data_IF_879171504966
#
_entry.id   IF_879171504966
#
_cell.length_a   1.000
_cell.length_b   1.000
_cell.length_c   1.000
_cell.angle_alpha   90.00
_cell.angle_beta   90.00
_cell.angle_gamma   90.00
#
_symmetry.space_group_name_H-M   'P 1'
#
loop_
_entity.id
_entity.type
_entity.pdbx_description
1 polymer ?
#
# COMPACT_ATOMS: atom_id res chain seq x y z
N UNK A 1 28.60 74.75 -28.26
CA UNK A 1 27.20 74.04 -28.75
C UNK A 1 27.67 72.55 -28.25
N UNK A 2 27.93 71.81 -27.47
CA UNK A 2 27.96 70.41 -27.25
C UNK A 2 27.13 69.43 -26.48
N UNK A 3 26.62 68.42 -27.44
CA UNK A 3 25.27 67.86 -26.93
C UNK A 3 25.79 66.25 -26.73
N UNK A 4 26.13 65.99 -25.90
CA UNK A 4 26.56 63.97 -24.89
C UNK A 4 25.58 63.77 -24.53
N UNK A 5 25.03 63.00 -25.60
CA UNK A 5 23.99 62.19 -25.23
C UNK A 5 24.57 61.15 -24.38
N UNK A 6 23.94 60.61 -23.33
CA UNK A 6 24.44 59.55 -22.25
C UNK A 6 23.22 58.57 -22.66
N UNK A 7 23.81 57.30 -22.87
CA UNK A 7 22.95 56.42 -23.10
C UNK A 7 22.87 55.45 -22.00
N UNK A 8 22.30 55.46 -20.59
CA UNK A 8 21.97 54.66 -19.63
C UNK A 8 21.42 53.24 -20.07
N UNK A 9 22.26 52.20 -20.34
CA UNK A 9 21.22 50.71 -20.41
C UNK A 9 21.29 50.41 -18.76
N UNK A 10 19.80 50.21 -18.54
CA UNK A 10 19.17 49.47 -17.49
C UNK A 10 19.60 48.35 -17.89
N UNK A 11 20.94 47.37 -17.16
CA UNK A 11 20.75 45.65 -17.54
C UNK A 11 19.02 45.29 -16.72
N UNK A 12 18.17 45.57 -17.01
CA UNK A 12 17.17 43.98 -16.35
C UNK A 12 17.85 42.82 -16.44
N UNK A 13 18.04 42.18 -15.02
CA UNK A 13 18.65 40.93 -14.93
C UNK A 13 17.15 40.14 -14.97
N UNK A 14 16.91 39.61 -15.75
CA UNK A 14 15.77 38.64 -15.28
C UNK A 14 16.36 37.11 -14.97
N UNK A 15 16.19 37.20 -13.98
CA UNK A 15 16.55 35.36 -12.83
C UNK A 15 15.20 34.79 -13.42
N UNK A 16 15.84 34.25 -14.52
CA UNK A 16 14.92 33.09 -15.33
C UNK A 16 15.06 32.34 -13.89
N UNK A 17 13.91 31.95 -13.24
CA UNK A 17 13.85 30.80 -12.21
C UNK A 17 14.11 29.31 -13.40
N UNK A 18 15.14 28.29 -12.96
CA UNK A 18 15.26 27.38 -14.06
C UNK A 18 14.04 26.64 -13.13
N UNK A 19 13.41 25.77 -14.17
CA UNK A 19 12.69 24.62 -13.54
C UNK A 19 13.43 23.54 -13.01
N UNK A 20 13.55 23.45 -11.13
CA UNK A 20 14.03 22.39 -10.84
C UNK A 20 13.98 20.95 -11.24
N UNK A 21 15.50 20.36 -11.46
CA UNK A 21 16.16 19.38 -12.28
C UNK A 21 14.99 18.36 -11.80
N UNK A 22 13.70 17.55 -12.30
CA UNK A 22 13.23 16.33 -11.71
C UNK A 22 14.37 15.72 -11.01
N UNK A 23 14.53 15.03 -9.94
CA UNK A 23 15.59 14.45 -9.49
C UNK A 23 14.73 12.86 -9.47
N UNK A 24 15.65 11.83 -9.65
CA UNK A 24 14.47 10.20 -9.80
C UNK A 24 15.57 9.02 -9.13
N UNK A 25 14.95 8.57 -7.55
CA UNK A 25 15.90 8.12 -6.53
C UNK A 25 15.12 6.64 -6.82
N UNK A 26 15.57 5.49 -7.04
CA UNK A 26 15.20 4.12 -7.64
C UNK A 26 15.52 3.00 -6.43
N UNK A 27 14.89 2.80 -6.11
CA UNK A 27 15.74 1.79 -4.82
C UNK A 27 14.26 0.03 -5.49
N UNK A 28 14.84 -0.48 -4.54
CA UNK A 28 14.59 -1.90 -4.89
C UNK A 28 13.63 -2.38 -3.72
N UNK A 29 12.71 -3.21 -4.50
CA UNK A 29 11.01 -3.65 -3.94
C UNK A 29 10.96 -4.34 -2.61
N UNK A 30 12.50 -4.64 -1.92
CA UNK A 30 12.39 -5.59 -0.48
C UNK A 30 13.49 -4.73 0.74
N UNK A 31 13.01 -3.37 0.82
CA UNK A 31 13.94 -3.35 1.98
C UNK A 31 13.80 -3.49 2.97
N UNK A 32 14.94 -4.18 3.85
CA UNK A 32 14.41 -4.79 5.31
C UNK A 32 14.19 -4.00 6.38
N UNK A 33 13.09 -2.26 6.26
CA UNK A 33 12.29 -1.91 7.03
C UNK A 33 11.85 -3.23 8.35
N UNK A 34 12.68 -2.04 9.45
CA UNK A 34 11.89 -2.43 10.51
C UNK A 34 10.17 -2.25 11.14
N UNK A 35 9.43 -3.18 10.68
CA UNK A 35 7.70 -2.99 10.96
C UNK A 35 7.18 -4.38 11.55
N UNK A 36 6.12 -3.74 12.09
CA UNK A 36 5.57 -4.90 13.10
C UNK A 36 5.04 -5.81 11.99
N UNK A 37 4.79 -5.37 10.48
CA UNK A 37 4.72 -6.57 9.54
C UNK A 37 5.72 -7.09 9.07
N UNK A 38 7.26 -6.69 8.83
CA UNK A 38 8.29 -7.10 8.41
C UNK A 38 9.04 -6.87 9.64
N UNK A 39 8.59 -8.21 10.40
CA UNK A 39 9.13 -8.46 11.84
C UNK A 39 11.14 -8.58 11.62
N UNK A 40 11.03 -9.53 10.56
CA UNK A 40 12.45 -9.77 10.06
C UNK A 40 13.40 -8.53 9.84
N UNK A 41 13.18 -7.36 9.36
CA UNK A 41 13.86 -6.25 9.25
C UNK A 41 14.41 -5.80 10.34
N UNK A 42 14.11 -6.08 11.52
CA UNK A 42 14.26 -5.42 12.96
C UNK A 42 15.45 -5.94 13.33
N UNK A 43 16.55 -4.74 13.85
CA UNK A 43 17.41 -5.14 15.06
C UNK A 43 17.85 -3.95 15.71
N UNK A 44 17.81 -4.12 16.97
CA UNK A 44 17.45 -5.32 17.66
C UNK A 44 16.23 -5.77 17.50
N UNK A 45 15.56 -6.93 17.86
CA UNK A 45 14.16 -7.64 18.17
C UNK A 45 13.18 -6.67 18.61
N UNK A 46 12.05 -6.15 17.55
CA UNK A 46 11.04 -4.88 18.67
C UNK A 46 10.20 -5.84 18.86
N UNK A 47 9.42 -5.45 20.00
CA UNK A 47 8.23 -5.59 20.54
C UNK A 47 7.50 -4.56 20.53
N UNK A 48 6.08 -5.06 20.02
CA UNK A 48 5.22 -4.39 18.99
C UNK A 48 4.29 -4.09 20.26
N UNK A 49 3.10 -3.06 20.23
CA UNK A 49 2.00 -2.65 21.53
C UNK A 49 1.03 -3.28 20.45
N UNK A 50 -0.12 -3.75 21.02
CA UNK A 50 -1.20 -4.67 20.83
C UNK A 50 -2.06 -4.02 19.88
N UNK A 51 -1.98 -2.53 18.99
CA UNK A 51 -2.51 -2.07 18.00
C UNK A 51 -1.89 -2.35 16.34
N UNK A 52 -0.47 -2.71 16.96
CA UNK A 52 0.37 -3.08 15.60
C UNK A 52 -0.48 -4.38 14.77
N UNK A 53 -0.59 -4.10 13.36
CA UNK A 53 -1.07 -5.40 12.87
C UNK A 53 0.25 -5.85 12.61
N UNK A 54 0.40 -6.91 12.88
CA UNK A 54 2.00 -7.78 12.60
C UNK A 54 1.30 -9.32 12.02
N UNK A 55 0.43 -9.89 11.49
CA UNK A 55 -0.14 -10.47 10.50
C UNK A 55 -1.32 -10.28 9.89
N UNK A 56 -1.86 -10.59 8.62
CA UNK A 56 -3.31 -10.69 8.15
C UNK A 56 -3.59 -11.79 8.87
N UNK A 57 -4.84 -12.16 9.27
CA UNK A 57 -5.43 -13.44 9.46
C UNK A 57 -6.47 -13.92 8.86
N UNK A 58 -6.57 -15.43 8.76
CA UNK A 58 -7.79 -15.95 7.53
C UNK A 58 -8.33 -17.13 8.25
N UNK A 59 -9.99 -17.07 8.19
CA UNK A 59 -10.53 -17.81 8.75
C UNK A 59 -11.93 -18.44 8.42
N UNK A 60 -11.80 -19.87 8.05
CA UNK A 60 -13.11 -19.96 7.14
C UNK A 60 -14.12 -20.98 7.79
N UNK A 61 -15.39 -20.11 7.59
CA UNK A 61 -16.20 -20.77 8.52
C UNK A 61 -17.51 -21.02 7.09
N UNK A 62 -18.17 -22.06 7.28
CA UNK A 62 -19.47 -21.83 6.08
C UNK A 62 -20.27 -20.51 5.71
N UNK A 63 -19.97 -19.41 6.71
CA UNK A 63 -20.57 -18.54 6.66
C UNK A 63 -20.13 -17.69 5.29
N UNK A 64 -18.68 -17.69 6.00
CA UNK A 64 -17.64 -16.75 4.73
C UNK A 64 -17.61 -17.57 3.31
N UNK A 65 -17.70 -19.13 3.30
CA UNK A 65 -17.76 -19.97 2.03
C UNK A 65 -18.95 -19.70 1.48
N UNK A 66 -20.23 -19.47 2.19
CA UNK A 66 -21.48 -18.97 1.51
C UNK A 66 -21.42 -17.54 0.84
N UNK A 67 -20.53 -16.81 1.85
CA UNK A 67 -20.91 -15.03 0.92
C UNK A 67 -19.83 -15.15 -0.31
N UNK A 68 -18.36 -15.88 -0.17
CA UNK A 68 -17.56 -15.74 -1.53
C UNK A 68 -17.99 -16.80 -2.38
N UNK A 69 -18.67 -18.02 -2.26
CA UNK A 69 -19.57 -18.51 -3.88
C UNK A 69 -20.46 -17.78 -4.11
N UNK A 70 -21.62 -16.95 -3.19
CA UNK A 70 -22.71 -15.65 -3.47
C UNK A 70 -22.16 -14.26 -4.88
N UNK A 71 -20.43 -14.46 -4.05
CA UNK A 71 -19.68 -13.06 -5.17
C UNK A 71 -18.76 -13.30 -6.23
N UNK A 72 -19.06 -14.62 -6.59
CA UNK A 72 -18.27 -14.88 -8.09
C UNK A 72 -19.55 -14.98 -9.17
N UNK A 73 -20.61 -15.02 -8.71
CA UNK A 73 -21.49 -14.76 -10.04
C UNK A 73 -21.48 -16.11 -10.85
N UNK A 74 -21.86 -15.53 -11.99
CA UNK A 74 -21.93 -16.96 -13.10
C UNK A 74 -20.48 -17.80 -13.20
N UNK A 75 -19.69 -17.64 -12.45
CA UNK A 75 -18.05 -18.12 -12.39
C UNK A 75 -18.52 -19.15 -11.17
N UNK A 76 -19.42 -19.53 -10.34
CA UNK A 76 -20.04 -19.93 -9.21
C UNK A 76 -19.68 -21.35 -9.64
N UNK A 77 -20.48 -21.94 -10.75
CA UNK A 77 -20.79 -23.02 -11.70
C UNK A 77 -19.06 -23.84 -12.31
N UNK A 78 -18.36 -22.90 -12.42
CA UNK A 78 -16.93 -23.53 -12.83
C UNK A 78 -16.78 -24.97 -11.95
N UNK A 79 -15.44 -25.85 -12.58
CA UNK A 79 -15.26 -27.28 -11.85
C UNK A 79 -13.80 -26.06 -10.91
N UNK A 80 -13.03 -25.49 -11.19
CA UNK A 80 -12.30 -24.95 -10.30
C UNK A 80 -13.18 -24.25 -9.17
N UNK A 81 -14.22 -23.05 -9.19
CA UNK A 81 -15.05 -23.06 -8.24
C UNK A 81 -15.28 -23.65 -7.50
N UNK A 82 -16.25 -24.92 -7.96
CA UNK A 82 -16.58 -26.13 -6.88
C UNK A 82 -15.53 -26.88 -6.23
N UNK A 83 -14.35 -26.86 -7.11
CA UNK A 83 -13.41 -27.95 -6.20
C UNK A 83 -12.65 -26.79 -4.70
N UNK A 84 -12.59 -25.62 -5.21
CA UNK A 84 -12.19 -25.05 -3.91
C UNK A 84 -13.48 -24.83 -3.01
N UNK A 85 -14.25 -24.82 -3.17
CA UNK A 85 -15.67 -24.97 -1.89
C UNK A 85 -15.61 -26.27 -1.36
N UNK A 86 -15.36 -27.34 -2.21
CA UNK A 86 -15.30 -28.30 -1.37
C UNK A 86 -13.63 -28.46 -0.45
N UNK A 87 -12.85 -27.93 -0.95
CA UNK A 87 -11.39 -28.01 -0.28
C UNK A 87 -11.47 -27.06 0.87
N UNK A 88 -12.96 -25.76 1.31
CA UNK A 88 -12.89 -24.80 1.80
C UNK A 88 -13.82 -25.63 2.76
N UNK A 89 -15.16 -26.48 2.59
CA UNK A 89 -15.81 -27.10 3.96
C UNK A 89 -14.81 -28.06 4.36
N UNK A 90 -13.64 -28.48 3.79
CA UNK A 90 -12.99 -29.22 4.59
C UNK A 90 -12.12 -28.20 5.96
N UNK A 91 -11.62 -27.64 5.17
CA UNK A 91 -10.49 -26.98 5.92
C UNK A 91 -11.59 -26.07 7.34
N UNK A 92 -13.16 -25.76 7.01
CA UNK A 92 -13.86 -25.26 8.04
C UNK A 92 -14.18 -26.58 8.88
N UNK A 93 -13.83 -27.69 8.41
CA UNK A 93 -14.19 -28.49 9.51
C UNK A 93 -13.09 -29.10 10.88
N UNK A 94 -11.54 -28.99 10.19
CA UNK A 94 -10.89 -29.24 10.24
C UNK A 94 -10.07 -28.17 11.33
N UNK A 95 -10.36 -26.81 10.68
CA UNK A 95 -9.55 -25.76 11.38
C UNK A 95 -10.62 -24.67 11.61
N UNK A 96 -10.73 -24.12 12.76
CA UNK A 96 -11.77 -23.74 12.96
C UNK A 96 -11.01 -21.98 13.80
N UNK A 97 -9.85 -22.32 13.88
CA UNK A 97 -8.91 -21.13 14.19
C UNK A 97 -8.35 -20.38 13.32
N UNK A 98 -8.24 -18.73 13.37
CA UNK A 98 -7.08 -17.67 12.61
C UNK A 98 -5.90 -18.50 12.05
N UNK A 99 -5.72 -18.50 10.84
CA UNK A 99 -4.19 -19.25 10.08
C UNK A 99 -3.84 -17.81 9.59
N UNK A 100 -2.22 -17.85 9.34
CA UNK A 100 -2.21 -16.87 8.51
C UNK A 100 -2.28 -17.01 7.25
N UNK A 101 -2.08 -15.88 5.97
CA UNK A 101 -2.05 -15.60 4.83
C UNK A 101 -1.40 -17.42 3.81
N UNK A 102 -0.12 -16.87 4.16
CA UNK A 102 0.95 -18.55 3.79
C UNK A 102 0.05 -19.54 3.88
N UNK A 103 -0.21 -19.66 5.33
CA UNK A 103 -1.19 -21.53 5.39
C UNK A 103 -1.94 -21.64 4.66
N UNK A 104 -3.17 -20.44 4.84
CA UNK A 104 -4.47 -20.46 4.03
C UNK A 104 -4.09 -20.62 2.37
N UNK A 105 -2.89 -19.95 1.73
CA UNK A 105 -2.78 -20.33 0.19
C UNK A 105 -2.09 -21.41 0.04
N UNK A 106 -1.39 -21.87 0.87
CA UNK A 106 -0.48 -23.33 0.98
C UNK A 106 -1.56 -24.90 1.57
N UNK A 107 -2.87 -24.01 1.92
CA UNK A 107 -4.07 -25.05 2.29
C UNK A 107 -4.88 -25.91 0.65
N UNK A 108 -4.66 -24.23 0.20
CA UNK A 108 -5.53 -24.31 -0.77
C UNK A 108 -4.80 -25.00 -2.15
N UNK A 109 -3.50 -24.56 -2.02
CA UNK A 109 -2.08 -24.88 -3.42
C UNK A 109 -2.29 -26.11 -3.21
N UNK A 110 -2.03 -26.63 -2.27
CA UNK A 110 -1.81 -27.95 -1.49
C UNK A 110 -2.67 -29.27 -1.87
N UNK A 111 -3.94 -28.71 -2.08
CA UNK A 111 -5.08 -29.39 -3.04
C UNK A 111 -5.11 -29.67 -3.98
N UNK A 112 -4.36 -29.14 -4.59
CA UNK A 112 -4.14 -28.92 -6.42
C UNK A 112 -3.14 -27.58 -6.88
N UNK A 113 -1.92 -27.49 -7.19
CA UNK A 113 -1.98 -25.56 -7.52
C UNK A 113 -2.40 -25.38 -8.94
N UNK A 114 -2.90 -26.42 -9.74
CA UNK A 114 -3.21 -25.86 -10.92
C UNK A 114 -5.18 -25.64 -10.65
N UNK A 115 -5.41 -25.69 -9.49
CA UNK A 115 -6.85 -25.11 -9.04
C UNK A 115 -6.70 -23.61 -9.01
N UNK A 116 -5.92 -23.02 -7.86
CA UNK A 116 -5.78 -21.80 -7.66
C UNK A 116 -5.21 -21.16 -8.54
N UNK A 117 -4.39 -21.65 -9.04
CA UNK A 117 -3.53 -21.09 -10.69
C UNK A 117 -4.96 -21.09 -11.54
N UNK A 118 -5.78 -21.45 -11.33
CA UNK A 118 -6.95 -21.73 -12.38
C UNK A 118 -8.14 -20.52 -12.31
N UNK A 119 -8.19 -19.68 -11.33
CA UNK A 119 -8.79 -18.86 -10.83
C UNK A 119 -8.31 -17.74 -11.61
N UNK A 120 -9.01 -16.54 -12.32
CA UNK A 120 -8.22 -15.34 -12.57
C UNK A 120 -7.81 -14.50 -11.13
N UNK A 121 -7.13 -13.90 -11.79
CA UNK A 121 -6.62 -12.69 -10.62
C UNK A 121 -8.11 -11.87 -10.31
N UNK A 122 -9.58 -11.86 -10.22
CA UNK A 122 -10.26 -11.08 -9.63
C UNK A 122 -10.87 -12.53 -8.86
N UNK A 123 -10.89 -13.48 -9.20
CA UNK A 123 -11.72 -15.08 -8.29
C UNK A 123 -11.03 -14.83 -7.19
N UNK A 124 -9.19 -14.83 -7.67
CA UNK A 124 -8.48 -15.47 -6.60
C UNK A 124 -8.15 -14.02 -5.45
N UNK A 125 -8.53 -12.79 -5.72
CA UNK A 125 -8.45 -12.04 -4.93
C UNK A 125 -9.78 -11.45 -3.63
N UNK A 126 -11.22 -12.02 -4.38
CA UNK A 126 -12.03 -12.08 -4.21
C UNK A 126 -12.07 -13.02 -2.61
N UNK A 127 -11.42 -14.21 -2.88
CA UNK A 127 -10.91 -15.73 -2.28
C UNK A 127 -10.14 -14.72 -1.23
N UNK A 128 -9.23 -14.13 -1.22
CA UNK A 128 -8.47 -13.65 -0.01
C UNK A 128 -9.34 -12.69 0.95
N UNK A 129 -9.64 -11.75 0.24
CA UNK A 129 -10.48 -10.82 0.79
C UNK A 129 -11.96 -11.56 1.83
N UNK A 130 -12.18 -12.68 1.26
CA UNK A 130 -13.86 -13.01 1.89
C UNK A 130 -13.79 -13.73 3.31
N UNK A 131 -11.88 -14.27 3.17
CA UNK A 131 -11.29 -14.80 4.17
C UNK A 131 -10.74 -14.50 5.25
N UNK A 132 -9.96 -12.97 5.03
CA UNK A 132 -9.36 -12.24 5.70
C UNK A 132 -10.91 -11.85 7.17
N UNK A 133 -9.64 -11.87 8.32
CA UNK A 133 -10.26 -11.06 9.49
C UNK A 133 -9.70 -9.49 9.08
N UNK A 134 -11.38 -9.00 9.89
CA UNK A 134 -10.98 -8.05 9.80
C UNK A 134 -9.64 -7.10 10.79
N UNK A 135 -9.11 -6.29 10.73
CA UNK A 135 -7.90 -5.82 11.36
C UNK A 135 -8.47 -4.87 12.64
N UNK A 136 -9.79 -4.20 12.20
CA UNK A 136 -10.24 -3.19 12.95
C UNK A 136 -9.18 -2.11 13.26
N UNK A 137 -9.13 -1.38 14.48
CA UNK A 137 -8.34 -0.17 14.13
C UNK A 137 -7.13 -0.65 14.36
N UNK A 138 -6.31 -1.94 14.41
CA UNK A 138 -5.40 -2.27 14.36
C UNK A 138 -4.19 -1.59 12.60
N UNK A 139 -3.44 -0.88 12.68
CA UNK A 139 -1.94 -0.74 11.50
C UNK A 139 -0.85 -0.99 11.89
N UNK A 140 -0.09 -1.20 10.64
CA UNK A 140 1.62 -1.18 10.93
C UNK A 140 1.96 -0.50 11.30
N UNK A 141 3.14 -0.93 11.94
CA UNK A 141 4.10 0.29 12.25
C UNK A 141 5.36 0.29 12.29
N UNK A 142 6.15 1.06 11.78
CA UNK A 142 7.22 1.02 11.89
C UNK A 142 8.22 2.04 12.55
N UNK A 143 9.16 1.15 12.58
CA UNK A 143 10.42 1.73 13.01
C UNK A 143 12.06 1.85 12.46
N UNK A 144 12.11 2.71 12.05
CA UNK A 144 13.03 3.20 11.02
C UNK A 144 14.73 2.61 11.38
N UNK A 145 14.69 3.60 12.44
CA UNK A 145 16.04 3.40 12.99
C UNK A 145 16.43 2.22 13.61
N UNK A 146 15.25 1.08 13.78
CA UNK A 146 15.58 0.00 14.45
C UNK A 146 15.63 -0.90 13.10
N UNK A 147 15.86 -0.44 11.72
CA UNK A 147 15.96 -1.14 10.99
C UNK A 147 17.42 -2.17 10.70
N UNK A 148 17.34 -3.41 10.24
CA UNK A 148 18.78 -4.31 10.50
C UNK A 148 19.75 -4.06 9.21
N UNK A 149 19.09 -2.86 7.90
CA UNK A 149 19.77 -2.44 7.49
C UNK A 149 20.49 -0.97 7.26
N UNK A 150 21.75 -0.56 7.57
CA UNK A 150 21.84 0.84 7.19
C UNK A 150 21.50 1.02 5.87
N UNK A 151 22.24 0.86 5.25
CA UNK A 151 21.50 1.21 3.52
C UNK A 151 19.86 1.08 3.38
N UNK A 152 19.12 0.44 4.28
CA UNK A 152 17.78 0.89 4.33
C UNK A 152 17.28 1.99 4.84
N UNK A 153 17.87 2.62 5.65
CA UNK A 153 17.71 3.56 6.79
C UNK A 153 18.16 4.56 5.60
N UNK A 154 19.64 5.17 4.79
CA UNK A 154 20.05 6.13 3.95
C UNK A 154 19.53 6.08 2.91
N UNK A 155 18.61 4.71 2.32
CA UNK A 155 17.92 5.37 1.15
C UNK A 155 16.23 6.05 1.43
N UNK A 156 16.01 5.92 2.42
CA UNK A 156 14.76 6.70 2.88
C UNK A 156 15.25 8.32 3.07
N UNK A 157 16.24 8.22 3.98
CA UNK A 157 16.74 9.51 4.51
C UNK A 157 17.37 10.24 3.18
N UNK A 158 17.94 9.58 2.61
CA UNK A 158 18.85 10.29 1.50
C UNK A 158 17.49 10.86 0.34
N UNK A 159 16.25 10.29 0.24
CA UNK A 159 14.97 10.42 -0.51
C UNK A 159 14.35 11.96 0.47
N UNK A 160 14.17 12.22 1.51
CA UNK A 160 14.17 13.18 2.39
C UNK A 160 14.79 14.29 2.21
N UNK A 161 16.50 13.94 1.98
CA UNK A 161 17.07 14.84 1.84
C UNK A 161 17.06 15.53 0.79
N UNK A 162 17.05 15.03 -0.61
CA UNK A 162 16.72 14.93 -2.00
C UNK A 162 15.42 16.38 -2.22
N UNK A 163 14.30 15.66 -1.48
CA UNK A 163 12.85 16.56 -1.18
C UNK A 163 13.58 17.94 -0.28
N UNK A 164 14.30 17.98 0.79
CA UNK A 164 15.09 19.31 1.41
C UNK A 164 15.53 20.10 0.65
N UNK A 165 16.06 19.44 -0.46
CA UNK A 165 17.24 20.51 -1.41
C UNK A 165 16.23 20.86 -2.24
N UNK A 166 15.48 20.39 -3.03
CA UNK A 166 14.44 21.17 -3.70
C UNK A 166 13.40 21.93 -3.60
N UNK A 167 13.14 21.40 -1.80
CA UNK A 167 11.50 22.43 -1.21
C UNK A 167 12.41 23.73 -0.67
N UNK A 168 13.67 23.88 -0.47
CA UNK A 168 14.18 24.40 0.58
C UNK A 168 13.44 24.37 2.10
N UNK A 169 12.94 23.70 2.29
CA UNK A 169 11.76 22.97 3.26
C UNK A 169 13.00 21.94 4.83
N UNK A 170 13.24 22.85 5.80
CA UNK A 170 13.70 21.38 6.64
C UNK A 170 12.91 20.45 6.82
N UNK A 171 11.29 20.04 6.95
CA UNK A 171 10.62 19.02 6.60
C UNK A 171 9.79 19.31 5.28
N UNK A 172 10.04 18.64 3.72
CA UNK A 172 9.44 18.44 3.26
C UNK A 172 8.44 18.09 3.19
N UNK A 173 7.22 18.39 1.98
CA UNK A 173 5.97 17.53 1.77
C UNK A 173 6.69 16.50 1.43
N UNK A 174 5.65 15.08 1.55
CA UNK A 174 5.84 14.11 0.43
C UNK A 174 4.41 13.17 0.64
N UNK A 175 4.39 13.55 -0.72
CA UNK A 175 3.23 12.64 -0.86
C UNK A 175 3.30 11.23 -1.83
N UNK A 176 3.15 10.45 -0.93
CA UNK A 176 2.87 9.19 -1.51
C UNK A 176 1.38 8.31 -1.69
N UNK A 177 2.19 7.81 -3.21
CA UNK A 177 0.62 6.97 -3.63
C UNK A 177 0.47 5.31 -3.40
N UNK A 178 0.03 4.86 -2.94
CA UNK A 178 -0.03 3.37 -3.41
C UNK A 178 -1.14 3.21 -4.00
N UNK A 179 -1.44 3.50 -4.77
CA UNK A 179 -2.53 2.84 -6.44
C UNK A 179 -2.12 2.04 -7.09
N UNK A 180 -0.51 1.71 -6.80
CA UNK A 180 -0.28 0.51 -7.72
C UNK A 180 -0.42 -0.58 -6.56
N UNK A 181 -0.75 -0.48 -5.82
CA UNK A 181 -1.63 -1.81 -4.49
C UNK A 181 -3.20 -2.04 -5.14
N UNK A 182 -3.45 -3.55 -4.89
CA UNK A 182 -4.81 -3.93 -4.98
C UNK A 182 -5.73 -3.05 -4.15
N UNK A 183 -5.17 -3.33 -2.58
CA UNK A 183 -5.48 -2.54 -1.15
C UNK A 183 -4.66 -1.11 -1.35
N UNK A 184 -4.94 0.18 -1.18
CA UNK A 184 -4.08 0.94 -1.21
C UNK A 184 -4.02 1.46 0.29
N UNK A 185 -4.61 0.93 1.02
CA UNK A 185 -4.74 0.78 2.46
C UNK A 185 -4.04 0.26 3.02
N UNK A 186 -3.49 -1.21 2.50
CA UNK A 186 -2.72 -2.65 3.36
C UNK A 186 -1.43 -2.02 3.49
N UNK A 187 -0.05 -1.12 2.70
CA UNK A 187 0.93 -0.32 2.79
C UNK A 187 0.75 0.79 3.30
N UNK A 188 -0.67 1.48 3.45
CA UNK A 188 -0.38 2.87 4.17
C UNK A 188 0.88 3.62 4.70
N UNK A 189 0.43 2.80 5.92
CA UNK A 189 0.14 3.10 7.32
C UNK A 189 1.89 2.87 7.17
N UNK A 190 2.89 1.66 6.62
CA UNK A 190 4.30 1.81 6.56
C UNK A 190 5.04 3.09 5.84
N UNK A 191 4.46 3.40 4.60
CA UNK A 191 5.09 4.92 4.19
C UNK A 191 5.01 5.53 4.69
N UNK A 192 3.72 6.54 5.44
CA UNK A 192 3.57 7.51 5.49
C UNK A 192 4.66 7.41 7.34
N UNK A 193 4.64 6.56 8.17
CA UNK A 193 5.55 6.34 9.07
C UNK A 193 7.06 5.98 8.72
N UNK A 194 7.60 5.72 7.48
CA UNK A 194 9.01 5.72 7.39
C UNK A 194 9.16 6.96 6.86
N UNK A 195 8.43 7.90 5.61
CA UNK A 195 9.14 8.90 5.66
C UNK A 195 8.84 9.88 6.71
N UNK A 196 8.02 10.03 7.57
CA UNK A 196 7.76 10.80 8.37
C UNK A 196 9.02 10.95 9.48
N UNK A 197 9.48 9.46 10.05
CA UNK A 197 10.47 9.40 10.76
C UNK A 197 11.69 9.49 9.97
N UNK A 198 12.27 9.41 8.60
CA UNK A 198 12.91 9.75 7.66
C UNK A 198 12.88 11.48 7.96
N UNK A 199 12.30 12.22 8.37
CA UNK A 199 12.06 13.51 8.85
C UNK A 199 11.34 14.47 8.02
N UNK A 200 10.30 13.60 7.24
CA UNK A 200 9.21 14.57 6.47
C UNK A 200 8.24 15.18 6.93
N UNK A 201 7.20 15.85 6.30
CA UNK A 201 6.02 15.69 6.37
C UNK A 201 5.15 15.41 5.57
N UNK A 202 4.30 13.91 5.84
CA UNK A 202 3.88 13.13 4.84
C UNK A 202 2.23 12.84 4.79
N UNK A 203 1.77 12.77 3.39
CA UNK A 203 0.39 12.50 3.35
C UNK A 203 0.19 11.66 2.10
N UNK A 204 -1.03 10.87 2.20
CA UNK A 204 -1.44 10.40 1.18
C UNK A 204 -2.19 10.91 0.02
N UNK A 205 -1.65 10.49 -1.29
CA UNK A 205 -2.64 10.88 -2.75
C UNK A 205 -2.92 9.60 -3.17
N UNK A 206 -4.21 9.48 -3.06
CA UNK A 206 -5.37 8.31 -3.32
C UNK A 206 -5.68 8.58 -5.13
N UNK A 207 -4.44 8.46 -5.71
CA UNK A 207 -4.26 8.58 -7.40
C UNK A 207 -4.63 7.12 -8.33
N UNK A 208 -5.92 6.75 -7.74
CA UNK A 208 -6.45 5.65 -7.62
C UNK A 208 -7.97 6.24 -8.75
N UNK A 209 -8.70 4.93 -9.14
CA UNK A 209 -9.56 4.96 -10.47
C UNK A 209 -10.75 5.59 -9.50
N UNK A 210 -11.08 5.01 -8.06
CA UNK A 210 -12.46 5.90 -7.18
C UNK A 210 -12.08 6.82 -7.22
N UNK A 211 -10.92 7.59 -6.69
CA UNK A 211 -10.91 9.28 -6.74
C UNK A 211 -10.67 9.93 -7.69
N UNK A 212 -10.79 9.65 -9.33
CA UNK A 212 -10.54 9.62 -10.36
C UNK A 212 -12.68 9.67 -10.57
N UNK A 213 -13.19 8.88 -10.14
CA UNK A 213 -14.43 8.84 -10.50
C UNK A 213 -15.53 10.04 -9.25
N UNK A 214 -14.99 9.96 -8.20
CA UNK A 214 -15.36 10.87 -6.85
C UNK A 214 -15.43 11.99 -7.27
N UNK A 215 -13.96 12.18 -7.88
CA UNK A 215 -13.61 14.06 -8.40
C UNK A 215 -14.92 14.26 -9.74
N UNK A 216 -14.60 13.61 -10.61
CA UNK A 216 -15.59 13.60 -11.90
C UNK A 216 -17.16 13.97 -10.69
N UNK A 217 -17.60 12.89 -10.60
CA UNK A 217 -19.16 12.99 -10.06
C UNK A 217 -19.23 14.58 -8.68
N UNK A 218 -18.08 15.13 -8.10
CA UNK A 218 -17.76 15.73 -7.21
C UNK A 218 -18.25 15.62 -6.05
N UNK A 219 -18.14 14.24 -5.90
CA UNK A 219 -18.68 13.66 -4.00
C UNK A 219 -17.19 12.93 -3.89
N UNK A 220 -16.39 13.58 -3.73
CA UNK A 220 -15.03 13.45 -2.71
C UNK A 220 -14.85 12.72 -1.63
N UNK A 221 -16.21 13.25 -0.61
CA UNK A 221 -16.50 13.29 0.53
C UNK A 221 -16.81 11.87 0.47
N UNK A 222 -17.67 10.60 -0.63
CA UNK A 222 -18.05 9.27 -0.62
C UNK A 222 -16.72 8.71 -1.57
N UNK A 223 -15.65 9.17 -1.48
CA UNK A 223 -13.97 8.15 -1.43
C UNK A 223 -15.02 6.82 -1.45
N UNK A 224 -15.07 6.60 -0.08
CA UNK A 224 -14.81 5.18 0.58
C UNK A 224 -15.72 4.37 -0.33
N UNK A 225 -16.98 4.52 -0.43
CA UNK A 225 -18.12 3.87 -1.52
C UNK A 225 -17.38 3.64 -2.90
N UNK A 226 -16.83 4.89 -3.40
CA UNK A 226 -16.28 4.48 -4.89
C UNK A 226 -15.21 3.51 -4.76
N UNK A 227 -14.40 3.06 -3.88
CA UNK A 227 -12.95 2.46 -3.71
C UNK A 227 -13.63 1.14 -3.03
N UNK A 228 -14.61 1.35 -2.44
CA UNK A 228 -16.15 -0.35 -2.57
C UNK A 228 -15.92 -0.73 -3.92
N UNK A 229 -16.60 0.41 -4.33
CA UNK A 229 -17.76 0.11 -5.63
C UNK A 229 -16.72 -0.35 -6.97
N UNK A 230 -15.59 0.16 -7.37
CA UNK A 230 -14.80 0.64 -8.54
C UNK A 230 -13.32 -0.43 -8.05
N UNK A 231 -13.07 -0.58 -6.77
CA UNK A 231 -11.98 -1.14 -6.44
C UNK A 231 -11.76 -2.35 -5.73
N UNK A 232 -12.90 -2.96 -5.03
CA UNK A 232 -13.36 -3.82 -4.21
C UNK A 232 -12.60 -3.74 -3.03
N UNK A 233 -12.27 -2.77 -2.48
CA UNK A 233 -11.87 -2.37 -1.11
C UNK A 233 -12.30 -1.62 0.07
N UNK A 234 -12.60 -2.20 1.23
CA UNK A 234 -13.84 -2.47 2.27
C UNK A 234 -13.32 -1.28 3.37
N UNK A 235 -12.28 -0.83 3.27
CA UNK A 235 -11.63 -0.41 4.56
C UNK A 235 -11.91 1.26 4.65
#
# INVERSE_FOLDING_TARGET
MLHRFLFCLAVLAATATQPGSAQILLAGGNLPVCSSMGGHGCEPMTAWPQQALDMHLYRVTEARIERWQASLGDSAHSPAARELRTALDQLALEHAAPVSRSWFSDQLGASDAARYDALDDRARWQLLDHFQEPVGARGEKVRLRDSSSQATIDIFERFVAMARETSGRERPRIGVSTASSRDPFDALDFYLQVFEQAGAEVYWLPLDRAFSAARAASRCEDLAEFQAELLGTWD
#
